data_IF_313032847659
#
_entry.id   IF_313032847659
#
_cell.length_a   1.000
_cell.length_b   1.000
_cell.length_c   1.000
_cell.angle_alpha   90.00
_cell.angle_beta   90.00
_cell.angle_gamma   90.00
#
_symmetry.space_group_name_H-M   'P 1'
#
loop_
_entity.id
_entity.type
_entity.pdbx_description
1 polymer ?
#
# COMPACT_ATOMS: atom_id res chain seq x y z
N UNK A 1 -14.63 -21.51 17.41
CA UNK A 1 -15.52 -20.26 17.14
C UNK A 1 -14.67 -18.93 17.64
N UNK A 2 -14.83 -18.74 16.64
CA UNK A 2 -14.07 -17.29 16.30
C UNK A 2 -14.46 -16.10 16.95
N UNK A 3 -13.71 -15.83 17.79
CA UNK A 3 -13.73 -14.64 18.88
C UNK A 3 -13.63 -12.98 17.97
N UNK A 4 -15.41 -12.36 18.34
CA UNK A 4 -16.01 -11.26 17.78
C UNK A 4 -14.38 -10.28 18.43
N UNK A 5 -13.74 -9.66 17.58
CA UNK A 5 -13.04 -8.81 18.13
C UNK A 5 -13.78 -7.74 17.07
N UNK A 6 -14.72 -6.92 17.29
CA UNK A 6 -15.48 -6.01 16.06
C UNK A 6 -16.02 -4.98 17.14
N UNK A 7 -15.16 -3.83 17.96
CA UNK A 7 -15.87 -2.75 18.01
C UNK A 7 -15.01 -1.71 18.99
N UNK A 8 -13.94 -2.55 19.78
CA UNK A 8 -13.56 -1.57 20.75
C UNK A 8 -12.43 -0.96 20.24
N UNK A 9 -11.61 -1.00 18.83
CA UNK A 9 -10.70 -0.89 18.24
C UNK A 9 -10.47 0.42 17.36
N UNK A 10 -11.61 0.95 17.10
CA UNK A 10 -11.95 2.12 16.11
C UNK A 10 -12.53 3.33 16.91
N UNK A 11 -12.50 3.57 18.55
CA UNK A 11 -12.97 4.66 19.67
C UNK A 11 -11.38 5.68 19.53
N UNK A 12 -9.95 4.77 19.72
CA UNK A 12 -8.74 5.50 20.35
C UNK A 12 -7.90 6.39 19.05
N UNK A 13 -8.23 5.92 17.99
CA UNK A 13 -7.41 6.71 16.91
C UNK A 13 -7.65 8.30 16.38
N UNK A 14 -8.83 8.89 17.28
CA UNK A 14 -9.02 10.74 16.53
C UNK A 14 -8.04 10.99 17.46
N UNK A 15 -7.32 11.47 18.13
CA UNK A 15 -6.93 12.41 18.50
C UNK A 15 -5.33 12.77 18.30
N UNK A 16 -5.14 11.90 17.69
CA UNK A 16 -3.35 12.27 16.60
C UNK A 16 -3.89 12.86 15.31
N UNK A 17 -4.25 13.82 15.14
CA UNK A 17 -4.85 14.39 14.12
C UNK A 17 -3.83 15.99 14.24
N UNK A 18 -2.02 15.51 14.52
CA UNK A 18 -1.53 16.63 14.49
C UNK A 18 -0.07 16.35 13.98
N UNK A 19 0.03 17.26 12.47
CA UNK A 19 1.26 17.56 12.15
C UNK A 19 2.12 16.13 11.61
N UNK A 20 1.09 16.06 9.90
CA UNK A 20 2.20 15.88 8.93
C UNK A 20 1.88 16.59 7.67
N UNK A 21 2.90 17.23 7.63
CA UNK A 21 2.80 18.06 5.96
C UNK A 21 2.51 17.30 4.90
N UNK A 22 1.37 17.33 4.06
CA UNK A 22 1.60 16.78 2.77
C UNK A 22 2.56 17.24 1.88
N UNK A 23 3.98 16.69 1.98
CA UNK A 23 4.99 16.81 0.64
C UNK A 23 3.57 16.29 -1.06
N UNK A 24 3.28 16.78 -1.32
CA UNK A 24 3.03 17.33 -2.37
C UNK A 24 3.54 16.55 -3.61
N UNK A 25 3.70 15.24 -3.49
CA UNK A 25 5.07 14.54 -4.63
C UNK A 25 4.05 14.04 -5.90
N UNK A 26 3.62 14.82 -6.83
CA UNK A 26 3.87 14.63 -8.14
C UNK A 26 2.36 13.29 -8.56
N UNK A 27 1.32 13.73 -8.37
CA UNK A 27 0.23 12.88 -8.58
C UNK A 27 0.13 12.66 -9.69
N UNK A 28 0.42 11.40 -10.43
CA UNK A 28 -0.06 11.00 -11.40
C UNK A 28 -1.22 10.13 -11.63
N UNK A 29 -2.00 10.92 -12.15
CA UNK A 29 -3.08 10.50 -12.55
C UNK A 29 -3.66 9.19 -12.30
N UNK A 30 -4.99 8.80 -11.76
CA UNK A 30 -6.06 7.67 -11.36
C UNK A 30 -6.05 6.89 -13.12
N UNK A 31 -5.65 6.82 -14.04
CA UNK A 31 -5.45 6.22 -15.16
C UNK A 31 -4.57 5.51 -15.62
N UNK A 32 -3.19 5.28 -14.74
CA UNK A 32 -1.98 4.64 -15.23
C UNK A 32 -2.34 2.72 -14.96
N UNK A 33 -2.15 2.35 -15.99
CA UNK A 33 -2.21 0.45 -15.65
C UNK A 33 -1.42 0.17 -14.76
N UNK A 34 -0.22 0.80 -14.30
CA UNK A 34 0.72 0.77 -13.01
C UNK A 34 -0.53 0.59 -11.59
N UNK A 35 -0.80 1.75 -11.60
CA UNK A 35 -1.71 1.86 -10.48
C UNK A 35 -3.02 1.37 -10.56
N UNK A 36 -3.79 0.57 -11.54
CA UNK A 36 -4.44 -0.42 -11.01
C UNK A 36 -3.73 -2.01 -10.99
N UNK A 37 -3.03 -1.93 -11.55
CA UNK A 37 -1.62 -3.51 -11.24
C UNK A 37 -1.53 -3.19 -9.71
N UNK A 38 -0.85 -2.00 -9.06
CA UNK A 38 -0.55 -2.22 -7.73
C UNK A 38 -1.83 -2.17 -6.47
N UNK A 39 -2.80 -1.20 -6.84
CA UNK A 39 -3.99 -1.19 -6.29
C UNK A 39 -4.50 -2.13 -5.18
N UNK A 40 -4.65 -3.05 -5.57
CA UNK A 40 -5.07 -4.53 -4.89
C UNK A 40 -3.83 -4.54 -3.67
N UNK A 41 -2.61 -4.53 -4.53
CA UNK A 41 -1.06 -4.82 -3.22
C UNK A 41 -1.14 -3.98 -2.52
N UNK A 42 -1.41 -2.81 -2.65
CA UNK A 42 -1.07 -1.73 -2.12
C UNK A 42 -1.86 -1.48 -1.15
N UNK A 43 -3.04 -1.71 -0.76
CA UNK A 43 -4.00 -1.97 -0.55
C UNK A 43 -4.05 -2.57 1.24
N UNK A 44 -3.62 -4.05 0.50
CA UNK A 44 -2.92 -4.79 1.25
C UNK A 44 -2.11 -4.90 2.22
N UNK A 45 -0.83 -3.71 1.51
CA UNK A 45 0.12 -3.87 1.94
C UNK A 45 -0.08 -2.71 3.13
N UNK A 46 -0.86 -1.76 3.12
CA UNK A 46 -1.31 -0.66 4.10
C UNK A 46 -1.44 -1.23 5.34
N UNK A 47 -3.30 -1.89 4.68
CA UNK A 47 -3.41 -2.60 5.96
C UNK A 47 -2.62 -3.47 6.81
N UNK A 48 -1.93 -4.09 5.69
CA UNK A 48 -0.66 -5.48 6.87
C UNK A 48 0.21 -4.32 8.02
N UNK A 49 0.31 -2.89 7.56
CA UNK A 49 1.38 -1.87 8.16
C UNK A 49 0.04 -1.37 9.43
N UNK A 50 -1.46 -1.76 9.81
CA UNK A 50 -2.52 -1.52 10.23
C UNK A 50 -2.81 0.33 9.53
N UNK A 51 -2.48 0.77 8.55
CA UNK A 51 -2.85 1.66 7.95
C UNK A 51 -4.08 1.96 7.12
N UNK A 52 -4.49 3.00 6.24
CA UNK A 52 -6.44 2.66 5.74
C UNK A 52 -5.59 2.28 4.21
N UNK A 53 -6.22 3.04 3.18
CA UNK A 53 -6.47 1.88 1.90
C UNK A 53 -5.13 2.91 1.35
N UNK A 54 -4.57 2.21 0.32
CA UNK A 54 -3.77 2.97 -1.07
C UNK A 54 -4.32 4.03 -1.59
N UNK A 55 -3.56 5.49 -1.52
CA UNK A 55 -3.42 6.51 -2.21
C UNK A 55 -3.13 7.20 -2.90
N UNK A 56 -1.39 6.74 -3.06
CA UNK A 56 -0.59 7.21 -3.60
C UNK A 56 0.67 6.02 -4.03
N UNK A 57 1.45 6.45 -4.70
CA UNK A 57 2.89 5.96 -5.11
C UNK A 57 3.75 7.12 -5.57
N UNK A 58 4.85 7.20 -4.73
CA UNK A 58 6.11 8.05 -4.81
C UNK A 58 6.90 7.35 -5.94
N UNK A 59 7.10 7.10 -7.35
CA UNK A 59 7.98 6.55 -8.22
C UNK A 59 9.43 7.26 -7.75
N UNK A 60 9.83 7.63 -7.35
CA UNK A 60 11.07 8.25 -7.29
C UNK A 60 11.93 7.77 -5.65
N UNK A 61 11.13 7.52 -4.58
CA UNK A 61 11.06 7.42 -3.71
C UNK A 61 10.99 5.80 -3.06
N UNK A 62 9.85 5.62 -3.93
CA UNK A 62 9.26 4.18 -3.61
C UNK A 62 8.39 4.06 -2.57
N UNK A 63 7.59 5.07 -2.31
CA UNK A 63 7.07 5.00 -1.08
C UNK A 63 5.33 4.73 -1.44
N UNK A 64 4.50 4.58 -0.78
CA UNK A 64 3.20 3.91 -0.84
C UNK A 64 2.27 4.79 0.24
N UNK A 65 1.71 5.40 -0.44
CA UNK A 65 0.76 6.72 0.46
C UNK A 65 -0.48 5.50 0.87
N UNK A 66 -0.87 5.24 1.79
CA UNK A 66 -2.14 5.07 2.82
C UNK A 66 -2.90 5.38 3.67
N UNK A 67 -3.02 6.87 2.64
CA UNK A 67 -4.26 7.64 3.62
C UNK A 67 -3.61 7.85 4.72
N UNK A 68 -2.60 8.59 4.68
CA UNK A 68 -1.74 9.10 6.30
C UNK A 68 -0.66 8.40 6.29
N UNK A 69 0.69 7.93 6.33
CA UNK A 69 1.99 7.97 6.62
C UNK A 69 2.10 7.52 5.21
N UNK A 70 3.27 7.38 4.59
CA UNK A 70 3.89 6.85 3.46
C UNK A 70 4.74 5.68 4.10
N UNK A 71 4.54 4.25 3.11
CA UNK A 71 5.55 3.05 3.54
C UNK A 71 5.91 2.81 2.41
N UNK A 72 7.70 2.19 3.05
CA UNK A 72 8.57 2.20 1.84
C UNK A 72 8.25 1.00 1.04
N UNK A 73 7.71 0.52 -0.39
CA UNK A 73 8.00 -0.73 -0.89
C UNK A 73 9.27 -1.52 -0.66
N UNK A 74 8.70 -2.39 -0.72
CA UNK A 74 9.85 -3.62 -0.54
C UNK A 74 11.10 -3.67 -1.33
N UNK A 75 12.03 -3.90 -1.48
CA UNK A 75 13.02 -3.86 -2.96
C UNK A 75 12.87 -4.72 -4.02
N UNK A 76 11.98 -5.93 -3.88
CA UNK A 76 11.30 -6.64 -4.60
C UNK A 76 10.41 -5.95 -5.83
N UNK A 77 9.92 -5.13 -4.93
CA UNK A 77 8.71 -4.29 -6.20
C UNK A 77 9.52 -2.99 -6.79
N UNK A 78 10.68 -2.52 -5.68
CA UNK A 78 11.13 -1.15 -5.99
C UNK A 78 13.45 -1.28 -5.49
N UNK A 79 13.69 -2.38 -6.95
CA UNK A 79 15.11 -2.92 -6.55
C UNK A 79 16.08 -1.92 -6.59
N UNK A 80 15.89 -0.56 -7.37
CA UNK A 80 16.80 0.59 -7.56
C UNK A 80 16.67 1.89 -6.24
N UNK A 81 15.39 1.54 -5.47
CA UNK A 81 15.18 2.51 -4.45
C UNK A 81 14.46 3.78 -5.77
N UNK A 82 13.94 3.35 -6.73
CA UNK A 82 13.62 5.02 -7.29
C UNK A 82 12.70 3.68 -8.25
N UNK A 83 11.97 3.87 -9.29
CA UNK A 83 11.27 3.56 -10.26
C UNK A 83 11.13 4.78 -11.30
N UNK A 84 11.23 4.15 -12.89
CA UNK A 84 11.03 4.88 -13.57
C UNK A 84 9.48 5.98 -13.68
N UNK A 85 10.21 7.18 -13.71
CA UNK A 85 8.70 8.30 -13.69
C UNK A 85 7.39 8.19 -14.65
N UNK A 86 7.76 7.38 -15.71
CA UNK A 86 6.42 6.68 -15.81
C UNK A 86 6.50 5.28 -15.59
N UNK A 87 4.91 4.85 -16.18
CA UNK A 87 5.03 3.92 -15.81
C UNK A 87 5.77 2.56 -17.13
N UNK A 88 6.54 2.33 -17.42
CA UNK A 88 6.72 0.97 -18.36
C UNK A 88 6.25 -0.51 -17.91
N UNK A 89 6.09 -0.86 -18.91
CA UNK A 89 5.74 -2.58 -19.04
C UNK A 89 6.44 -3.41 -17.99
N UNK A 90 7.62 -2.66 -17.79
CA UNK A 90 8.62 -3.71 -16.35
C UNK A 90 7.82 -3.25 -15.03
N UNK A 91 7.48 -2.13 -14.92
CA UNK A 91 7.47 -1.36 -13.33
C UNK A 91 5.87 -1.89 -13.47
N UNK A 92 4.76 -2.00 -14.17
CA UNK A 92 3.53 -2.66 -14.59
C UNK A 92 3.59 -4.35 -13.71
N UNK A 93 4.63 -5.22 -14.50
CA UNK A 93 4.99 -6.44 -13.95
C UNK A 93 4.78 -6.28 -12.57
N UNK A 94 6.13 -5.89 -12.48
CA UNK A 94 6.86 -5.34 -10.91
C UNK A 94 5.72 -5.90 -10.12
N UNK A 95 4.64 -4.27 -9.96
CA UNK A 95 3.46 -4.35 -9.84
C UNK A 95 2.42 -5.42 -9.40
N UNK A 96 1.63 -6.08 -10.82
CA UNK A 96 1.66 -7.50 -10.63
C UNK A 96 1.84 -8.22 -9.94
N UNK A 97 3.14 -8.65 -9.50
CA UNK A 97 3.77 -9.72 -9.31
C UNK A 97 3.75 -9.33 -7.41
N UNK A 98 3.79 -7.99 -7.32
CA UNK A 98 4.13 -7.75 -5.44
C UNK A 98 2.70 -7.72 -5.24
N UNK A 99 1.53 -7.20 -6.04
CA UNK A 99 -0.02 -7.65 -5.72
C UNK A 99 -0.33 -9.16 -5.41
N UNK A 100 0.86 -9.80 -6.90
CA UNK A 100 -0.47 -11.39 -6.22
C UNK A 100 0.93 -11.87 -4.95
N UNK A 101 1.48 -11.46 -4.33
CA UNK A 101 2.42 -12.06 -3.62
C UNK A 101 1.77 -11.33 -2.10
N UNK A 102 1.05 -10.09 -2.19
CA UNK A 102 0.59 -9.54 -1.14
C UNK A 102 -0.56 -10.38 -0.61
N UNK A 103 -1.84 -10.59 -2.08
CA UNK A 103 -2.51 -11.52 -2.03
C UNK A 103 -2.46 -12.99 -1.22
N UNK A 104 -1.25 -13.27 -1.85
CA UNK A 104 -1.05 -14.70 -1.35
C UNK A 104 -0.93 -14.77 0.28
N UNK A 105 0.07 -13.72 1.02
CA UNK A 105 -0.16 -13.65 2.13
C UNK A 105 -1.04 -13.06 3.01
N UNK A 106 -2.15 -12.13 2.63
CA UNK A 106 -3.53 -11.96 2.66
C UNK A 106 -4.38 -13.64 3.32
N UNK A 107 -4.69 -14.35 2.07
CA UNK A 107 -4.79 -15.39 1.86
C UNK A 107 -4.13 -16.11 3.45
N UNK A 108 -2.84 -16.67 3.59
CA UNK A 108 -2.10 -17.60 4.32
C UNK A 108 -2.22 -16.96 5.46
N UNK A 109 -2.74 -15.38 5.97
CA UNK A 109 -3.25 -14.91 7.27
C UNK A 109 -4.64 -15.52 7.36
N UNK A 110 -5.50 -15.05 6.76
CA UNK A 110 -7.12 -15.48 6.87
C UNK A 110 -6.84 -16.76 7.11
N UNK A 111 -6.40 -17.84 6.97
CA UNK A 111 -5.86 -19.54 6.45
C UNK A 111 -5.76 -19.53 8.25
N UNK A 112 -4.53 -18.95 8.99
CA UNK A 112 -4.07 -19.00 10.17
C UNK A 112 -4.81 -18.41 11.09
N UNK A 113 -5.44 -16.98 11.09
CA UNK A 113 -6.28 -16.50 12.01
C UNK A 113 -7.83 -17.19 12.68
N UNK A 114 -7.83 -18.08 11.48
CA UNK A 114 -9.04 -19.48 12.52
C UNK A 114 -8.42 -20.11 13.80
#
# INVERSE_FOLDING_TARGET
MCRNISNILFVLFAVVLGLAASEEDMFWSADSECWRALYHGGNIYCKLFGYDEFDSVGYDTCELGCRGPKVQLPKEACPKGSLPSSCTPEVKNTFQEFSGTMRKIQDGLKKRGC
#
